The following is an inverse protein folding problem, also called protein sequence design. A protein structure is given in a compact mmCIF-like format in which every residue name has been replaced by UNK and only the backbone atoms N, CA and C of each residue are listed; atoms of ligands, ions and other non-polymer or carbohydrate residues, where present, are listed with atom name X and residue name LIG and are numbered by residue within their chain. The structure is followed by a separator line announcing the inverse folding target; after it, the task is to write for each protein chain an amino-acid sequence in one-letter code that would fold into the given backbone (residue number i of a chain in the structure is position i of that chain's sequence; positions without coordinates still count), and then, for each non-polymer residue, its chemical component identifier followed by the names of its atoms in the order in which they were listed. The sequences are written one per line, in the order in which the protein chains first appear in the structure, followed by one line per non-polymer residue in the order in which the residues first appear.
data_IF_928177548433
#
_entry.id   IF_928177548433
#
_cell.length_a   1.000
_cell.length_b   1.000
_cell.length_c   1.000
_cell.angle_alpha   90.00
_cell.angle_beta   90.00
_cell.angle_gamma   90.00
#
_symmetry.space_group_name_H-M   'P 1'
#
loop_
_entity.id
_entity.type
_entity.pdbx_description
1 polymer ?
#
# COMPACT_ATOMS: atom_id res chain seq x y z
N UNK A 1 33.62 11.27 54.20
CA UNK A 1 33.14 9.70 53.98
C UNK A 1 31.49 10.01 53.50
N UNK A 2 31.04 8.88 52.60
CA UNK A 2 29.92 9.32 52.00
C UNK A 2 28.80 10.35 51.27
N UNK A 3 29.81 10.50 49.98
CA UNK A 3 29.57 11.44 49.07
C UNK A 3 29.88 10.75 47.84
N UNK A 4 29.68 9.08 47.75
CA UNK A 4 30.22 8.18 46.53
C UNK A 4 28.83 7.07 46.35
N UNK A 5 27.64 7.55 47.05
CA UNK A 5 26.79 6.93 46.37
C UNK A 5 25.45 7.48 45.17
N UNK A 6 25.59 8.73 45.04
CA UNK A 6 24.50 9.45 44.36
C UNK A 6 25.17 9.56 42.99
N UNK A 7 26.55 9.23 42.45
CA UNK A 7 26.70 9.51 41.25
C UNK A 7 26.78 7.85 40.71
N UNK A 8 26.79 7.11 41.12
CA UNK A 8 26.20 5.90 40.24
C UNK A 8 24.41 5.55 39.95
N UNK A 9 23.94 6.35 40.29
CA UNK A 9 22.32 6.49 39.97
C UNK A 9 22.15 6.84 38.82
N UNK A 10 22.83 7.88 38.30
CA UNK A 10 22.94 9.07 37.39
C UNK A 10 23.30 8.60 35.91
N UNK A 11 24.52 7.69 36.14
CA UNK A 11 24.96 6.82 34.96
C UNK A 11 24.25 5.48 34.45
N UNK A 12 23.68 5.34 35.54
CA UNK A 12 22.58 3.99 34.77
C UNK A 12 21.31 3.94 33.90
N UNK A 13 20.71 5.33 33.91
CA UNK A 13 19.31 5.76 33.70
C UNK A 13 19.99 6.25 31.94
N UNK A 14 20.57 5.82 31.70
CA UNK A 14 21.10 6.55 29.86
C UNK A 14 21.21 5.41 28.72
N UNK A 15 20.92 4.14 29.52
CA UNK A 15 21.26 2.94 28.51
C UNK A 15 19.89 2.56 28.27
N UNK A 16 18.41 3.46 28.55
CA UNK A 16 17.55 2.92 28.16
C UNK A 16 16.41 3.42 26.95
N UNK A 17 16.89 4.74 26.71
CA UNK A 17 15.96 5.36 25.60
C UNK A 17 16.68 5.58 24.49
N UNK A 18 16.56 4.78 23.79
CA UNK A 18 16.30 4.66 21.60
C UNK A 18 16.55 3.02 21.43
N UNK A 19 15.38 2.34 21.93
CA UNK A 19 15.09 1.28 20.92
C UNK A 19 14.53 2.13 19.95
N UNK A 20 15.14 2.27 18.68
CA UNK A 20 14.53 2.55 17.45
C UNK A 20 13.51 1.87 17.39
N UNK A 21 12.08 2.20 17.18
CA UNK A 21 10.70 1.35 16.98
C UNK A 21 11.66 0.61 15.48
N UNK A 22 11.55 -0.08 15.07
CA UNK A 22 11.96 -1.14 14.18
C UNK A 22 11.13 -0.07 12.68
N UNK A 23 11.47 0.48 11.87
CA UNK A 23 10.91 1.34 10.52
C UNK A 23 9.66 0.45 10.60
N UNK A 24 8.40 0.41 10.62
CA UNK A 24 7.46 -0.41 9.84
C UNK A 24 8.06 -0.34 8.02
N UNK A 25 7.90 -1.29 7.49
CA UNK A 25 8.09 -1.06 6.06
C UNK A 25 6.99 0.29 5.45
N UNK A 26 7.85 1.24 5.24
CA UNK A 26 6.96 2.31 3.94
C UNK A 26 5.89 1.95 2.52
N UNK A 27 5.93 0.56 2.80
CA UNK A 27 5.36 -0.30 1.61
C UNK A 27 4.69 -1.02 1.31
N UNK A 28 4.07 -1.61 0.54
CA UNK A 28 3.37 -2.48 0.34
C UNK A 28 1.65 -2.12 0.89
N UNK A 29 0.99 -2.76 1.69
CA UNK A 29 0.01 -2.45 2.29
C UNK A 29 -0.21 -1.70 3.04
N UNK A 30 1.03 -1.77 4.16
CA UNK A 30 1.53 -0.57 4.73
C UNK A 30 1.81 0.98 4.55
N UNK A 31 2.03 0.82 3.55
CA UNK A 31 2.75 1.69 2.44
C UNK A 31 1.95 3.49 2.79
N UNK A 32 2.95 4.20 2.45
CA UNK A 32 2.09 5.59 2.34
C UNK A 32 1.41 5.32 0.78
N UNK A 33 0.18 6.38 1.32
CA UNK A 33 -0.44 6.47 -0.47
C UNK A 33 0.48 7.33 -1.03
N UNK A 34 0.53 6.86 -2.33
CA UNK A 34 0.79 8.18 -3.35
C UNK A 34 0.19 8.97 -4.63
N UNK A 35 -1.28 7.51 -4.78
CA UNK A 35 -2.15 8.48 -5.54
C UNK A 35 -3.91 8.17 -5.12
N UNK A 36 -4.65 8.85 -5.11
CA UNK A 36 -6.02 8.50 -4.50
C UNK A 36 -6.65 7.73 -6.24
N UNK A 37 -7.59 7.10 -6.11
CA UNK A 37 -8.01 6.59 -7.06
C UNK A 37 -10.01 6.73 -6.87
N UNK A 38 -10.54 7.66 -7.75
CA UNK A 38 -11.84 8.29 -7.24
C UNK A 38 -12.53 7.59 -8.38
N UNK A 39 -13.69 6.79 -7.90
CA UNK A 39 -14.74 6.40 -8.91
C UNK A 39 -14.06 5.90 -10.27
N UNK A 40 -13.07 5.10 -10.64
CA UNK A 40 -12.53 4.76 -11.59
C UNK A 40 -12.79 3.04 -12.12
N UNK A 41 -13.05 3.01 -13.79
CA UNK A 41 -13.71 1.66 -14.29
C UNK A 41 -12.34 0.90 -13.82
N UNK A 42 -12.47 0.12 -13.45
CA UNK A 42 -11.46 -1.52 -13.14
C UNK A 42 -12.28 -2.59 -14.42
N UNK A 43 -11.10 -3.40 -14.34
CA UNK A 43 -11.55 -5.20 -14.82
C UNK A 43 -10.68 -6.04 -13.63
N UNK A 44 -11.44 -6.88 -12.83
CA UNK A 44 -10.98 -7.60 -11.63
C UNK A 44 -10.55 -8.75 -12.38
N UNK A 45 -9.04 -9.04 -12.09
CA UNK A 45 -8.93 -10.60 -12.41
C UNK A 45 -8.52 -12.10 -12.01
N UNK A 46 -9.52 -11.50 -10.37
CA UNK A 46 -9.14 -12.55 -9.88
C UNK A 46 -7.85 -12.49 -8.67
N UNK A 47 -7.94 -13.11 -7.38
CA UNK A 47 -7.14 -12.93 -6.11
C UNK A 47 -6.43 -11.41 -5.92
N UNK A 48 -7.46 -10.44 -6.18
CA UNK A 48 -6.80 -8.92 -5.91
C UNK A 48 -6.27 -8.59 -7.03
N UNK A 49 -6.15 -8.70 -8.35
CA UNK A 49 -5.53 -7.99 -8.81
C UNK A 49 -6.39 -7.38 -9.66
N UNK A 50 -6.39 -6.53 -10.23
CA UNK A 50 -7.36 -4.89 -10.88
C UNK A 50 -6.34 -4.68 -12.31
N UNK A 51 -6.91 -4.21 -13.41
CA UNK A 51 -6.50 -2.86 -14.20
C UNK A 51 -7.74 -1.86 -13.91
N UNK A 52 -7.19 -1.00 -13.64
CA UNK A 52 -7.72 0.40 -13.35
C UNK A 52 -7.83 1.32 -14.61
N UNK A 53 -8.65 1.90 -14.91
CA UNK A 53 -8.96 2.86 -16.13
C UNK A 53 -9.15 4.37 -16.12
N UNK A 54 -7.85 5.13 -16.07
CA UNK A 54 -7.89 6.71 -15.34
C UNK A 54 -8.29 7.31 -16.87
N UNK A 55 -9.51 7.43 -17.31
CA UNK A 55 -9.30 8.55 -18.36
C UNK A 55 -9.47 10.15 -18.56
N UNK A 56 -8.85 10.57 -16.62
CA UNK A 56 -9.18 12.03 -16.41
C UNK A 56 -7.79 12.41 -17.27
N UNK A 57 -6.48 11.85 -17.55
CA UNK A 57 -5.19 12.09 -18.37
C UNK A 57 -5.41 11.62 -19.98
N UNK A 58 -5.17 12.16 -20.59
CA UNK A 58 -5.58 12.67 -22.01
C UNK A 58 -4.79 11.38 -22.50
N UNK A 59 -3.86 10.44 -22.00
CA UNK A 59 -3.59 9.22 -22.09
C UNK A 59 -3.41 8.14 -21.96
N UNK A 60 -5.12 7.79 -21.90
CA UNK A 60 -5.70 6.50 -21.75
C UNK A 60 -5.18 5.59 -20.12
N UNK A 61 -4.61 6.28 -19.11
CA UNK A 61 -3.69 5.72 -18.64
C UNK A 61 -4.42 4.01 -17.49
N UNK A 62 -3.19 3.37 -17.59
CA UNK A 62 -4.21 2.12 -17.28
C UNK A 62 -3.02 1.31 -15.95
N UNK A 63 -3.39 1.49 -15.06
CA UNK A 63 -3.10 1.11 -13.55
C UNK A 63 -3.11 -0.14 -13.36
N UNK A 64 -1.73 -1.07 -13.53
CA UNK A 64 -1.77 -2.44 -12.76
C UNK A 64 -2.05 -2.53 -11.08
N UNK A 65 -3.16 -2.95 -10.31
CA UNK A 65 -3.00 -3.12 -8.80
C UNK A 65 -3.17 -4.60 -8.13
N UNK A 66 -2.40 -4.53 -7.35
CA UNK A 66 -2.64 -5.34 -6.29
C UNK A 66 -3.91 -5.34 -5.39
N UNK A 67 -4.96 -5.59 -4.78
CA UNK A 67 -5.47 -4.93 -3.59
C UNK A 67 -5.11 -5.68 -2.04
N UNK A 68 -5.12 -4.24 -1.23
CA UNK A 68 -4.58 -5.24 -0.34
C UNK A 68 -5.44 -6.13 0.83
N UNK A 69 -6.59 -6.01 0.85
CA UNK A 69 -7.92 -7.36 1.06
C UNK A 69 -8.74 -7.63 -0.13
N UNK A 70 -8.52 -8.85 0.01
CA UNK A 70 -9.32 -9.47 -1.11
C UNK A 70 -10.58 -10.31 -0.67
N UNK A 71 -11.66 -9.85 -1.21
CA UNK A 71 -13.19 -10.19 -0.79
C UNK A 71 -13.32 -11.33 -2.07
N UNK A 72 -14.30 -12.62 -1.04
CA UNK A 72 -14.61 -13.96 -1.97
C UNK A 72 -15.18 -13.84 -2.81
N UNK A 73 -16.48 -12.39 -2.78
CA UNK A 73 -17.46 -11.92 -3.46
C UNK A 73 -16.89 -11.58 -4.72
N UNK A 74 -16.11 -11.20 -4.87
CA UNK A 74 -16.22 -10.32 -6.57
C UNK A 74 -15.62 -11.51 -7.65
N UNK A 75 -16.38 -10.99 -8.34
CA UNK A 75 -16.34 -11.81 -9.72
C UNK A 75 -15.61 -11.45 -10.37
N UNK A 76 -14.50 -12.32 -11.19
CA UNK A 76 -13.50 -12.23 -12.30
C UNK A 76 -14.14 -11.72 -13.15
N UNK A 77 -13.61 -10.65 -13.84
CA UNK A 77 -14.15 -10.61 -15.48
C UNK A 77 -13.92 -11.76 -16.29
N UNK A 78 -15.31 -11.56 -17.40
CA UNK A 78 -15.13 -13.04 -18.31
C UNK A 78 -14.06 -12.69 -19.11
N UNK A 79 -13.41 -11.19 -19.33
CA UNK A 79 -11.84 -11.57 -20.27
C UNK A 79 -11.58 -10.04 -20.36
N UNK A 80 -10.46 -9.21 -20.50
CA UNK A 80 -9.71 -8.40 -20.01
C UNK A 80 -10.00 -7.42 -20.81
N UNK A 81 -11.15 -6.99 -21.64
CA UNK A 81 -11.43 -6.14 -22.55
C UNK A 81 -13.18 -5.32 -21.20
N UNK A 82 -13.87 -6.39 -20.32
CA UNK A 82 -14.75 -6.10 -19.88
C UNK A 82 -14.33 -5.35 -18.16
N UNK A 83 -14.83 -3.95 -17.90
CA UNK A 83 -15.01 -3.26 -16.84
C UNK A 83 -15.90 -3.50 -16.14
N UNK A 84 -15.67 -4.60 -14.98
CA UNK A 84 -16.58 -5.01 -14.83
C UNK A 84 -17.07 -4.14 -12.87
N UNK A 85 -16.27 -3.52 -12.53
CA UNK A 85 -16.19 -2.67 -11.12
C UNK A 85 -15.80 -1.30 -11.58
N UNK A 86 -16.79 -0.30 -10.48
CA UNK A 86 -16.28 0.83 -10.18
C UNK A 86 -15.78 1.00 -8.97
N UNK A 87 -13.98 1.32 -8.66
CA UNK A 87 -13.56 1.36 -7.33
C UNK A 87 -12.83 2.83 -7.19
N UNK A 88 -13.18 2.78 -5.62
CA UNK A 88 -12.25 3.98 -5.11
C UNK A 88 -11.66 3.27 -4.16
N UNK A 89 -10.14 4.59 -3.94
CA UNK A 89 -8.96 3.32 -2.92
C UNK A 89 -7.98 4.45 -3.26
N UNK A 90 -6.82 4.08 -2.32
CA UNK A 90 -5.92 4.51 -2.25
C UNK A 90 -4.76 3.39 -3.21
N UNK A 91 -3.37 4.12 -3.85
CA UNK A 91 -2.68 3.18 -4.39
C UNK A 91 -1.42 3.35 -3.17
N UNK A 92 -1.08 2.29 -2.62
CA UNK A 92 0.17 2.43 -2.13
C UNK A 92 1.74 1.95 -2.73
N UNK A 93 2.66 2.78 -2.15
CA UNK A 93 4.15 2.29 -2.33
C UNK A 93 4.32 0.91 -2.61
N UNK A 94 5.11 0.59 -3.63
CA UNK A 94 5.41 -0.95 -3.91
C UNK A 94 6.96 -1.01 -3.31
N UNK A 95 6.56 -2.37 -2.23
CA UNK A 95 8.03 -2.47 -1.62
C UNK A 95 9.41 -3.21 -2.49
N UNK A 96 9.93 -2.48 -3.60
CA UNK A 96 11.08 -2.53 -4.45
C UNK A 96 12.14 -0.76 -4.13
N UNK A 97 12.73 -1.32 -3.98
CA UNK A 97 14.27 -0.70 -3.78
C UNK A 97 15.08 -1.38 -4.41
N UNK A 98 15.70 -1.28 -5.71
CA UNK A 98 16.35 -1.51 -6.82
C UNK A 98 16.60 -0.69 -8.49
N UNK A 99 17.44 -1.14 -9.12
CA UNK A 99 17.53 -1.30 -10.19
C UNK A 99 16.55 -2.37 -10.96
N UNK A 100 16.01 -2.49 -11.38
CA UNK A 100 15.10 -3.64 -12.27
C UNK A 100 14.38 -3.01 -12.99
N UNK A 101 14.52 -3.78 -14.29
CA UNK A 101 13.61 -3.65 -15.58
C UNK A 101 11.58 -4.36 -15.36
N UNK A 102 11.63 -5.03 -14.35
CA UNK A 102 10.28 -5.46 -14.18
C UNK A 102 9.66 -4.39 -12.91
N UNK A 103 8.13 -3.94 -13.81
CA UNK A 103 7.76 -3.11 -12.72
C UNK A 103 6.76 -4.16 -11.98
N UNK A 104 6.77 -3.56 -10.85
CA UNK A 104 5.83 -4.17 -10.09
C UNK A 104 4.83 -3.36 -9.73
N UNK A 105 3.57 -4.46 -9.43
CA UNK A 105 2.18 -3.30 -9.70
C UNK A 105 2.01 -2.45 -8.14
N UNK A 106 1.65 -1.32 -8.24
CA UNK A 106 1.55 -0.99 -6.37
C UNK A 106 -0.01 -1.74 -6.19
N UNK A 107 0.31 -1.74 -4.97
CA UNK A 107 -1.03 -2.03 -3.94
C UNK A 107 -2.06 -1.23 -4.29
N UNK A 108 -3.45 -1.65 -3.52
CA UNK A 108 -4.27 -0.85 -3.25
C UNK A 108 -5.06 -0.85 -2.30
N UNK A 109 -5.48 -0.02 -0.91
CA UNK A 109 -6.51 0.24 0.04
C UNK A 109 -8.26 0.29 -0.68
N UNK A 110 -9.01 -0.32 -1.80
CA UNK A 110 -10.08 -0.39 -1.73
C UNK A 110 -10.92 0.22 -0.75
N UNK A 111 -11.67 1.69 -0.95
CA UNK A 111 -12.33 2.35 -0.05
C UNK A 111 -13.84 1.74 -0.25
N UNK A 112 -14.48 1.81 -1.62
CA UNK A 112 -15.34 1.79 -2.65
C UNK A 112 -15.11 0.78 -3.08
N UNK A 113 -16.38 -0.08 -3.56
CA UNK A 113 -16.29 -1.27 -4.92
C UNK A 113 -17.46 -1.32 -5.37
N UNK A 114 -18.07 -0.65 -6.24
CA UNK A 114 -19.43 -1.42 -6.78
C UNK A 114 -18.99 -2.09 -7.99
N UNK A 115 -19.85 -3.28 -8.28
CA UNK A 115 -20.07 -4.49 -9.78
C UNK A 115 -20.96 -3.07 -10.63
N UNK A 116 -20.55 -3.02 -11.67
CA UNK A 116 -21.04 -2.78 -12.78
C UNK A 116 -22.32 -3.44 -13.43
#
# INVERSE_FOLDING_TARGET
MKTSSFLVFVLMSLAFSCKKKNPEPECGCDGKPFKQVANLEATYHGHGNFTIYDTSDSTSARTGAVACEVDSTWQKAENYKVRNYIISGDLKSTCYSGESLVAIPPYITITSITKK
#
